data_IF_023479428836
#
_entry.id   IF_023479428836
#
_cell.length_a   1.000
_cell.length_b   1.000
_cell.length_c   1.000
_cell.angle_alpha   90.00
_cell.angle_beta   90.00
_cell.angle_gamma   90.00
#
_symmetry.space_group_name_H-M   'P 1'
#
loop_
_entity.id
_entity.type
_entity.pdbx_description
1 polymer ?
#
# COMPACT_ATOMS: atom_id res chain seq x y z
N UNK A 1 -15.98 6.61 -14.76
CA UNK A 1 -16.34 6.74 -13.41
C UNK A 1 -15.36 7.03 -12.95
N UNK A 2 -15.96 7.32 -11.78
CA UNK A 2 -14.78 8.07 -11.13
C UNK A 2 -14.07 6.80 -10.11
N UNK A 3 -12.99 6.96 -9.85
CA UNK A 3 -11.76 6.68 -8.99
C UNK A 3 -12.56 6.42 -7.49
N UNK A 4 -12.90 5.52 -7.19
CA UNK A 4 -13.07 5.21 -5.88
C UNK A 4 -12.42 5.08 -4.62
N UNK A 5 -11.14 5.27 -5.03
CA UNK A 5 -9.80 4.75 -3.92
C UNK A 5 -9.59 5.67 -2.52
N UNK A 6 -9.94 5.49 -1.63
CA UNK A 6 -9.69 7.42 -0.50
C UNK A 6 -8.50 7.42 -0.41
N UNK A 7 -8.52 8.27 0.81
CA UNK A 7 -7.02 8.88 0.57
C UNK A 7 -5.91 8.21 1.21
N UNK A 8 -6.58 7.24 2.10
CA UNK A 8 -6.22 5.90 3.29
C UNK A 8 -6.35 5.59 3.33
N UNK A 9 -5.41 4.16 3.63
CA UNK A 9 -5.86 2.88 3.85
C UNK A 9 -4.76 2.64 5.17
N UNK A 10 -6.18 2.24 6.01
CA UNK A 10 -5.03 0.96 7.18
C UNK A 10 -4.36 -0.03 6.80
N UNK A 11 -3.55 -0.77 7.36
CA UNK A 11 -2.93 -1.68 7.07
C UNK A 11 -3.51 -3.00 7.10
N UNK A 12 -4.69 -3.32 7.48
CA UNK A 12 -5.67 -3.94 7.45
C UNK A 12 -5.92 -3.96 6.05
N UNK A 13 -6.64 -3.06 5.81
CA UNK A 13 -7.48 -2.63 4.44
C UNK A 13 -6.71 -2.93 2.96
N UNK A 14 -5.04 -2.16 3.33
CA UNK A 14 -4.00 -2.50 2.36
C UNK A 14 -3.95 -3.94 2.71
N UNK A 15 -3.87 -4.50 3.54
CA UNK A 15 -3.83 -5.90 2.57
C UNK A 15 -4.79 -6.94 2.49
N UNK A 16 -5.83 -6.36 2.70
CA UNK A 16 -7.18 -7.06 2.32
C UNK A 16 -6.99 -6.33 0.72
N UNK A 17 -7.13 -5.18 0.09
CA UNK A 17 -7.16 -4.77 -1.25
C UNK A 17 -6.07 -5.14 -1.94
N UNK A 18 -5.07 -5.61 -1.57
CA UNK A 18 -3.67 -5.65 -2.40
C UNK A 18 -4.01 -7.22 -2.94
N UNK A 19 -4.36 -8.15 -2.14
CA UNK A 19 -4.61 -9.11 -2.49
C UNK A 19 -5.58 -9.39 -3.57
N UNK A 20 -6.51 -8.49 -3.19
CA UNK A 20 -8.56 -8.27 -4.26
C UNK A 20 -7.20 -7.96 -5.86
N UNK A 21 -6.68 -6.55 -5.39
CA UNK A 21 -6.43 -5.92 -6.87
C UNK A 21 -5.56 -6.70 -7.36
N UNK A 22 -4.53 -7.26 -6.99
CA UNK A 22 -3.96 -8.25 -7.23
C UNK A 22 -3.94 -9.11 -8.42
N UNK A 23 -4.78 -9.75 -7.98
CA UNK A 23 -5.74 -11.16 -8.37
C UNK A 23 -6.85 -10.40 -9.33
N UNK A 24 -6.68 -8.96 -9.72
CA UNK A 24 -7.48 -8.30 -10.77
C UNK A 24 -6.65 -7.81 -11.85
N UNK A 25 -5.25 -8.29 -11.52
CA UNK A 25 -4.42 -7.88 -12.36
C UNK A 25 -3.69 -6.22 -12.24
N UNK A 26 -4.00 -5.86 -10.88
CA UNK A 26 -3.77 -4.52 -10.44
C UNK A 26 -2.55 -4.50 -9.77
N UNK A 27 -1.72 -3.94 -10.13
CA UNK A 27 0.02 -3.91 -9.28
C UNK A 27 -0.22 -2.77 -8.42
N UNK A 28 0.07 -3.52 -7.14
CA UNK A 28 -0.10 -2.49 -5.60
C UNK A 28 0.96 -2.56 -4.81
N UNK A 29 1.65 -1.57 -4.80
CA UNK A 29 3.15 -1.22 -4.04
C UNK A 29 3.02 -0.31 -2.82
N UNK A 30 3.85 -0.66 -1.85
CA UNK A 30 4.15 0.00 -0.50
C UNK A 30 5.40 0.95 -0.83
N UNK A 31 5.30 2.28 -0.45
CA UNK A 31 6.01 3.21 -1.03
C UNK A 31 6.82 3.09 0.18
N UNK A 32 7.87 3.71 0.05
CA UNK A 32 8.79 4.05 1.26
C UNK A 32 9.67 5.76 1.35
N UNK A 33 8.73 6.21 2.31
CA UNK A 33 9.43 7.53 1.78
C UNK A 33 10.29 8.07 3.21
N UNK A 34 10.58 7.16 3.88
CA UNK A 34 11.63 7.93 5.13
C UNK A 34 13.08 6.95 5.00
N UNK A 35 13.49 6.22 4.02
CA UNK A 35 14.03 5.07 4.24
C UNK A 35 14.22 4.68 4.93
N UNK A 36 13.09 4.17 5.63
CA UNK A 36 13.11 3.09 6.65
C UNK A 36 12.13 1.50 6.46
N UNK A 37 12.25 0.62 5.62
CA UNK A 37 11.48 -0.34 5.08
C UNK A 37 10.88 -1.15 6.31
N UNK A 38 9.29 -0.78 5.64
CA UNK A 38 8.69 -2.34 7.11
C UNK A 38 9.08 -3.21 6.17
N UNK A 39 9.22 -3.84 5.31
CA UNK A 39 9.84 -5.36 4.90
C UNK A 39 10.91 -4.93 3.87
N UNK A 40 11.89 -5.20 3.83
CA UNK A 40 12.97 -5.13 2.62
C UNK A 40 12.91 -5.72 1.35
N UNK A 41 11.95 -7.06 1.45
CA UNK A 41 11.18 -7.70 0.05
C UNK A 41 10.21 -6.71 -0.39
N UNK A 42 9.58 -6.15 0.27
CA UNK A 42 8.24 -5.56 -0.14
C UNK A 42 7.92 -4.46 -0.01
N UNK A 43 8.77 -3.52 0.30
CA UNK A 43 8.63 -2.15 -0.05
C UNK A 43 9.49 -1.67 -1.53
N UNK A 44 9.40 -0.65 -1.42
CA UNK A 44 10.09 -0.11 -2.70
C UNK A 44 10.44 1.26 -1.75
N UNK A 45 11.48 2.18 -2.45
CA UNK A 45 11.81 3.15 -2.00
C UNK A 45 10.78 4.56 -2.83
N UNK A 46 10.92 5.33 -2.62
CA UNK A 46 10.46 6.42 -3.25
C UNK A 46 11.25 6.90 -3.99
N UNK A 47 10.68 6.66 -5.51
CA UNK A 47 11.90 7.14 -6.60
C UNK A 47 10.78 7.68 -7.71
N UNK A 48 10.47 8.69 -7.78
CA UNK A 48 9.64 9.06 -9.08
C UNK A 48 9.78 8.54 -10.46
N UNK A 49 11.19 8.37 -10.84
CA UNK A 49 11.45 8.25 -12.05
C UNK A 49 11.04 6.54 -12.31
N UNK A 50 10.69 5.69 -11.22
CA UNK A 50 10.65 4.65 -11.21
C UNK A 50 9.36 4.05 -11.07
N UNK A 51 8.57 4.76 -10.37
CA UNK A 51 7.36 4.84 -9.99
C UNK A 51 6.73 5.14 -11.20
N UNK A 52 6.94 6.09 -12.20
CA UNK A 52 6.31 6.45 -13.70
C UNK A 52 6.49 5.47 -14.43
N UNK A 53 7.05 4.46 -14.16
CA UNK A 53 7.42 3.60 -15.07
C UNK A 53 6.37 2.27 -15.22
N UNK A 54 5.85 2.44 -13.89
CA UNK A 54 4.68 1.16 -13.43
C UNK A 54 3.47 1.30 -14.25
N UNK A 55 2.89 0.20 -14.58
CA UNK A 55 1.78 0.32 -15.73
C UNK A 55 1.06 1.11 -14.95
N UNK A 56 -0.05 1.90 -15.91
CA UNK A 56 -1.49 2.50 -15.71
C UNK A 56 -2.22 1.71 -14.85
N UNK A 57 -2.85 2.50 -14.15
CA UNK A 57 -3.70 2.22 -12.83
C UNK A 57 -3.29 1.77 -11.68
N UNK A 58 -1.36 0.84 -11.51
CA UNK A 58 -0.75 0.44 -10.36
C UNK A 58 -1.28 1.57 -9.29
N UNK A 59 -1.49 0.79 -8.20
CA UNK A 59 -1.82 1.54 -6.90
C UNK A 59 -0.59 1.39 -6.10
N UNK A 60 -0.73 2.55 -5.72
CA UNK A 60 0.48 3.45 -4.83
C UNK A 60 0.45 3.96 -3.24
N UNK A 61 0.96 3.17 -2.38
CA UNK A 61 0.59 3.44 -1.34
C UNK A 61 1.55 4.02 0.20
N UNK A 62 1.86 5.14 -0.16
CA UNK A 62 3.04 5.68 0.48
C UNK A 62 3.03 5.58 2.06
N UNK A 63 4.30 5.68 2.77
CA UNK A 63 4.76 5.66 4.16
C UNK A 63 5.22 6.51 4.50
N UNK A 64 5.13 6.89 5.72
CA UNK A 64 5.98 7.56 6.58
C UNK A 64 5.62 6.95 7.83
N UNK A 65 6.20 7.93 9.07
CA UNK A 65 6.66 6.94 10.44
C UNK A 65 5.09 7.11 11.14
N UNK A 66 3.92 7.96 10.83
CA UNK A 66 3.09 8.25 11.55
C UNK A 66 2.13 8.15 10.69
N UNK A 67 1.94 8.25 9.14
CA UNK A 67 0.89 8.31 8.10
C UNK A 67 0.61 9.84 7.79
N UNK A 68 1.39 11.05 8.51
CA UNK A 68 0.30 12.20 8.61
C UNK A 68 1.42 13.00 7.47
N UNK A 69 2.47 12.57 7.28
CA UNK A 69 3.76 13.60 6.17
C UNK A 69 2.91 12.73 5.14
N UNK A 70 2.73 11.99 4.95
CA UNK A 70 2.42 11.40 3.47
C UNK A 70 1.25 11.90 3.10
N UNK A 71 -0.09 11.99 4.19
CA UNK A 71 -1.27 12.51 3.59
C UNK A 71 -1.44 13.38 3.63
N UNK A 72 -0.47 14.12 3.94
CA UNK A 72 -0.44 16.24 3.73
C UNK A 72 0.16 15.94 2.09
N UNK A 73 1.11 15.47 2.02
CA UNK A 73 1.50 15.46 0.59
C UNK A 73 0.86 14.49 -0.42
N UNK A 74 -0.06 13.94 -0.18
CA UNK A 74 -1.21 13.16 -0.54
C UNK A 74 -0.94 13.95 -2.44
N UNK A 75 -1.76 14.99 -2.28
CA UNK A 75 -2.03 16.00 -3.69
C UNK A 75 -1.08 16.41 -4.35
N UNK A 76 0.05 16.23 -3.70
CA UNK A 76 1.31 16.22 -4.65
C UNK A 76 1.92 14.93 -5.67
N UNK A 77 1.25 13.38 -4.77
CA UNK A 77 1.88 12.50 -5.26
C UNK A 77 1.12 11.93 -6.42
N UNK A 78 -0.27 12.92 -6.18
CA UNK A 78 -1.34 12.52 -7.54
C UNK A 78 -1.17 13.60 -8.49
N UNK A 79 -0.75 14.61 -8.40
CA UNK A 79 -0.16 15.25 -9.22
C UNK A 79 1.03 14.80 -10.02
N UNK A 80 1.55 14.42 -9.42
CA UNK A 80 2.59 13.74 -10.37
C UNK A 80 2.59 12.43 -10.80
N UNK A 81 1.91 11.82 -10.26
CA UNK A 81 1.79 10.39 -11.15
C UNK A 81 -0.15 10.27 -11.36
N UNK A 82 -0.49 11.14 -12.36
CA UNK A 82 -1.86 11.37 -12.77
C UNK A 82 -2.35 9.76 -13.41
N UNK A 83 -1.66 8.80 -13.61
CA UNK A 83 -2.04 7.94 -14.26
C UNK A 83 -2.30 6.65 -13.08
N UNK A 84 -1.85 6.78 -12.19
CA UNK A 84 -2.25 5.47 -11.40
C UNK A 84 -2.77 6.31 -9.73
N UNK A 85 -2.78 5.39 -8.97
CA UNK A 85 -3.90 5.63 -7.82
C UNK A 85 -2.64 5.61 -6.65
N UNK A 86 -2.91 7.00 -6.03
CA UNK A 86 -2.03 7.55 -4.58
C UNK A 86 -2.81 7.40 -3.44
N UNK A 87 -2.47 6.61 -2.41
CA UNK A 87 -2.81 6.53 -1.14
C UNK A 87 -1.84 6.66 0.26
N UNK A 88 -2.15 7.12 1.06
CA UNK A 88 -1.57 6.91 2.39
C UNK A 88 -1.29 6.26 2.86
N UNK A 89 -0.53 5.65 3.82
CA UNK A 89 -0.98 3.98 4.71
C UNK A 89 -1.53 4.87 6.11
N UNK A 90 -2.14 4.87 6.68
CA UNK A 90 -2.58 5.09 7.93
C UNK A 90 -1.73 4.66 9.27
N UNK A 91 -1.06 5.57 9.42
CA UNK A 91 -0.33 5.06 11.17
C UNK A 91 1.11 4.88 10.70
N UNK A 92 1.30 4.81 9.40
CA UNK A 92 2.28 4.42 9.05
C UNK A 92 3.36 3.37 9.24
N UNK A 93 4.65 3.21 8.93
CA UNK A 93 5.39 2.46 9.33
C UNK A 93 5.35 2.48 11.45
N UNK A 94 4.83 3.57 12.01
CA UNK A 94 4.96 3.27 13.66
C UNK A 94 4.12 2.48 14.16
N UNK A 95 2.66 2.40 13.36
CA UNK A 95 1.60 1.34 13.30
C UNK A 95 1.01 0.50 12.92
N UNK A 96 2.07 -0.46 12.12
CA UNK A 96 2.78 -1.74 11.32
C UNK A 96 2.73 -2.72 12.64
N UNK A 97 2.16 -3.73 12.00
CA UNK A 97 2.12 -4.91 12.79
C UNK A 97 2.50 -5.81 11.71
N UNK A 98 3.45 -6.47 12.54
CA UNK A 98 4.29 -8.03 11.49
C UNK A 98 3.67 -9.43 11.54
N UNK A 99 2.71 -9.47 12.34
CA UNK A 99 1.82 -10.78 12.50
C UNK A 99 0.58 -10.09 11.23
N UNK A 100 0.48 -9.35 11.30
CA UNK A 100 -1.01 -8.82 9.89
C UNK A 100 -0.96 -8.95 8.97
N UNK A 101 0.58 -9.01 8.38
CA UNK A 101 1.24 -9.53 7.49
C UNK A 101 0.50 -11.00 6.45
N UNK A 102 0.88 -11.49 7.33
CA UNK A 102 -0.13 -13.26 7.08
C UNK A 102 -1.22 -13.43 6.75
N UNK A 103 -2.24 -12.01 7.32
CA UNK A 103 -3.41 -12.61 7.28
C UNK A 103 -4.31 -13.19 5.85
N UNK A 104 -3.24 -12.35 4.78
CA UNK A 104 -4.20 -12.49 3.78
C UNK A 104 -3.84 -14.23 2.94
N UNK A 105 -2.88 -14.75 3.51
CA UNK A 105 -2.46 -16.09 2.96
C UNK A 105 -3.11 -16.98 4.13
N UNK A 106 -3.25 -16.78 5.48
CA UNK A 106 -3.63 -17.41 6.31
C UNK A 106 -4.91 -17.33 6.06
N UNK A 107 -6.10 -16.87 5.63
CA UNK A 107 -7.59 -16.52 5.78
C UNK A 107 -7.78 -17.59 4.80
N UNK A 108 -6.85 -17.84 3.57
CA UNK A 108 -7.38 -18.79 2.98
C UNK A 108 -7.33 -20.36 3.38
N UNK A 109 -7.23 -20.13 4.32
CA UNK A 109 -6.98 -21.21 5.02
C UNK A 109 -7.37 -21.49 6.56
N UNK A 110 -6.99 -20.97 6.56
CA UNK A 110 -7.25 -21.51 6.85
C UNK A 110 -7.72 -21.40 8.19
N UNK A 111 -7.44 -22.06 8.13
CA UNK A 111 -8.11 -21.84 8.93
C UNK A 111 -8.05 -22.01 9.72
N UNK A 112 -7.99 -22.02 9.51
CA UNK A 112 -8.36 -22.93 10.09
C UNK A 112 -7.99 -23.17 10.83
N UNK A 113 -7.95 -22.92 10.70
CA UNK A 113 -7.93 -23.84 11.70
C UNK A 113 -8.41 -24.08 11.96
N UNK A 114 -7.62 -23.39 12.20
CA UNK A 114 -7.75 -23.61 12.76
C UNK A 114 -7.72 -24.08 13.17
N UNK A 115 -7.55 -23.93 13.42
CA UNK A 115 -7.66 -24.78 13.53
C UNK A 115 -7.35 -24.84 13.81
N UNK A 116 -7.55 -25.05 14.43
CA UNK A 116 -8.04 -25.53 14.14
C UNK A 116 -7.38 -25.80 14.60
#
# INVERSE_FOLDING_TARGET
MSNTFPNEWTQEQFLREKVRLEEAGVKVLLIDTILSPIDKAKTQVYNPYELQKEPEGSVFVFYCDTGKATLDRLKEYRSKFPNHHCLSLRGGRGYWRKNMQLLPEVSSTQARDEDA
#
